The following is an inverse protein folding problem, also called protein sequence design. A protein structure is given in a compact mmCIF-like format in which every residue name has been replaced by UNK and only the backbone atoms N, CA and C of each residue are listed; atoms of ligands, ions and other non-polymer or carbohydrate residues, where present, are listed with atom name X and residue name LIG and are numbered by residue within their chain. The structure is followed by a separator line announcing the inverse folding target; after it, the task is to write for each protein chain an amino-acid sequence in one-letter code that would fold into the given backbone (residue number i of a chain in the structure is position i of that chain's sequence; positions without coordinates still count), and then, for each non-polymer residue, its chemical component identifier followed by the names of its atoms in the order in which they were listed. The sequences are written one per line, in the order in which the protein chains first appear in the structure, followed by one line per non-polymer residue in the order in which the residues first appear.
data_IF_900101309020
#
_entry.id   IF_900101309020
#
_cell.length_a   1.000
_cell.length_b   1.000
_cell.length_c   1.000
_cell.angle_alpha   90.00
_cell.angle_beta   90.00
_cell.angle_gamma   90.00
#
_symmetry.space_group_name_H-M   'P 1'
#
loop_
_entity.id
_entity.type
_entity.pdbx_description
1 polymer ?
#
# COMPACT_ATOMS: atom_id res chain seq x y z
N UNK A 1 -42.37 69.46 4.92
CA UNK A 1 -43.42 68.62 5.34
C UNK A 1 -43.17 67.49 5.76
N UNK A 2 -42.44 67.29 6.91
CA UNK A 2 -42.54 67.54 8.98
C UNK A 2 -43.14 66.52 9.21
N UNK A 3 -42.48 65.55 9.59
CA UNK A 3 -42.92 64.18 10.88
C UNK A 3 -44.01 64.74 11.16
N UNK A 4 -44.82 63.29 11.51
CA UNK A 4 -44.90 62.91 12.93
C UNK A 4 -44.87 61.70 13.58
N UNK A 5 -44.90 61.63 14.69
CA UNK A 5 -44.34 60.45 16.09
C UNK A 5 -44.73 59.15 16.22
N UNK A 6 -44.26 58.11 16.18
CA UNK A 6 -44.73 57.60 17.73
C UNK A 6 -45.36 56.18 17.33
N UNK A 7 -44.72 54.86 17.08
CA UNK A 7 -45.13 53.65 18.39
C UNK A 7 -44.26 52.70 18.24
N UNK A 8 -43.70 52.80 19.35
CA UNK A 8 -42.50 51.91 20.31
C UNK A 8 -43.33 50.45 19.82
N UNK A 9 -43.13 50.12 19.18
CA UNK A 9 -43.50 48.64 19.49
C UNK A 9 -42.20 47.80 19.45
N UNK A 10 -41.78 46.85 20.56
CA UNK A 10 -40.99 46.16 21.47
C UNK A 10 -41.36 44.44 20.70
N UNK A 11 -40.47 44.62 19.71
CA UNK A 11 -40.28 42.89 19.54
C UNK A 11 -39.56 42.46 20.33
N UNK A 12 -39.75 41.86 20.99
CA UNK A 12 -38.87 40.97 21.76
C UNK A 12 -38.43 39.97 21.02
N UNK A 13 -36.94 39.82 20.77
CA UNK A 13 -36.07 38.87 20.24
C UNK A 13 -35.98 38.02 20.97
N UNK A 14 -37.41 36.30 20.56
CA UNK A 14 -36.76 35.22 20.81
C UNK A 14 -36.06 34.49 21.14
N UNK A 15 -34.94 34.29 22.07
CA UNK A 15 -33.81 33.59 21.53
C UNK A 15 -34.17 31.94 21.78
N UNK A 16 -34.58 31.85 20.68
CA UNK A 16 -34.14 30.19 20.34
C UNK A 16 -33.29 29.69 20.60
N UNK A 17 -33.12 28.60 21.44
CA UNK A 17 -31.97 27.79 21.17
C UNK A 17 -30.93 27.15 20.07
N UNK A 18 -30.41 27.18 19.02
CA UNK A 18 -29.84 26.69 18.07
C UNK A 18 -29.40 25.44 18.74
N UNK A 19 -30.38 24.36 18.77
CA UNK A 19 -29.62 23.56 18.91
C UNK A 19 -29.44 22.72 17.88
N UNK A 20 -27.76 22.70 17.74
CA UNK A 20 -27.08 22.18 16.63
C UNK A 20 -27.53 21.29 16.79
N UNK A 21 -28.48 20.26 15.54
CA UNK A 21 -28.39 18.87 15.14
C UNK A 21 -26.98 18.07 15.00
N UNK A 22 -26.66 17.50 15.76
CA UNK A 22 -25.40 16.57 15.64
C UNK A 22 -25.94 15.66 15.01
N UNK A 23 -25.99 15.87 13.74
CA UNK A 23 -25.43 14.50 12.29
C UNK A 23 -25.03 13.58 13.28
N UNK A 24 -25.38 12.17 12.87
CA UNK A 24 -24.54 11.59 13.15
C UNK A 24 -23.05 11.52 12.28
N UNK A 25 -22.60 11.44 12.98
CA UNK A 25 -20.44 11.62 12.76
C UNK A 25 -20.53 10.12 11.62
N UNK A 26 -19.73 10.87 10.64
CA UNK A 26 -19.67 10.25 9.31
C UNK A 26 -19.05 8.39 9.80
N UNK A 27 -19.53 7.80 9.59
CA UNK A 27 -19.12 6.26 9.76
C UNK A 27 -17.15 6.28 9.85
N UNK A 28 -16.42 6.68 10.73
CA UNK A 28 -15.09 6.38 11.18
C UNK A 28 -14.74 5.55 10.71
N UNK A 29 -14.40 4.70 9.01
CA UNK A 29 -13.37 3.77 8.85
C UNK A 29 -12.76 4.00 9.78
N UNK A 30 -12.37 2.29 10.72
CA UNK A 30 -11.63 2.45 11.60
C UNK A 30 -10.43 2.83 11.45
N UNK A 31 -10.11 3.99 12.73
CA UNK A 31 -9.12 4.57 12.85
C UNK A 31 -7.67 3.10 12.66
N UNK A 32 -7.22 2.89 11.53
CA UNK A 32 -6.18 2.03 11.82
C UNK A 32 -5.21 2.74 11.87
N UNK A 33 -4.95 2.76 13.86
CA UNK A 33 -3.38 3.30 14.21
C UNK A 33 -2.49 2.75 13.59
N UNK A 34 -1.81 4.07 12.93
CA UNK A 34 -0.44 3.78 12.05
C UNK A 34 0.39 2.34 12.48
N UNK A 35 0.07 1.18 12.22
CA UNK A 35 1.12 0.47 12.37
C UNK A 35 2.20 0.73 12.19
N UNK A 36 3.05 0.18 12.60
CA UNK A 36 4.83 1.25 12.40
C UNK A 36 5.07 0.53 10.99
N UNK A 37 4.21 1.42 9.75
CA UNK A 37 5.09 0.45 8.23
C UNK A 37 6.31 0.54 8.03
N UNK A 38 7.51 -0.12 7.95
CA UNK A 38 8.68 -0.41 8.11
C UNK A 38 9.18 0.15 6.31
N UNK A 39 10.20 0.84 6.35
CA UNK A 39 10.65 0.69 4.66
C UNK A 39 11.19 -0.34 4.42
N UNK A 40 10.87 -0.26 2.74
CA UNK A 40 11.50 -0.75 2.06
C UNK A 40 10.24 -1.98 1.32
N UNK A 41 10.74 -3.12 0.77
CA UNK A 41 9.60 -3.90 -0.08
C UNK A 41 9.73 -5.66 0.39
N UNK A 42 8.60 -6.26 0.24
CA UNK A 42 8.72 -7.96 -0.04
C UNK A 42 9.08 -8.05 -1.61
N UNK A 43 9.90 -8.57 -1.53
CA UNK A 43 10.83 -9.45 -3.01
C UNK A 43 11.16 -11.12 -2.83
N UNK A 44 10.38 -11.56 -1.97
CA UNK A 44 10.86 -13.22 -2.49
C UNK A 44 11.54 -13.64 -3.44
N UNK A 45 12.33 -13.93 -4.73
CA UNK A 45 12.57 -14.58 -5.88
C UNK A 45 12.03 -15.84 -5.30
N UNK A 46 11.50 -16.64 -6.00
CA UNK A 46 10.99 -18.13 -6.00
C UNK A 46 12.52 -18.74 -6.76
N UNK A 47 13.50 -18.91 -6.31
CA UNK A 47 14.23 -19.72 -6.67
C UNK A 47 13.77 -21.20 -7.51
N UNK A 48 13.92 -21.18 -9.00
CA UNK A 48 12.72 -22.19 -9.79
C UNK A 48 13.34 -23.40 -9.46
N UNK A 49 13.17 -23.73 -8.16
CA UNK A 49 13.38 -25.78 -8.18
C UNK A 49 12.68 -25.90 -7.21
N UNK A 50 11.47 -26.62 -8.58
CA UNK A 50 10.36 -28.22 -8.31
C UNK A 50 9.46 -27.44 -7.38
N UNK A 51 8.19 -27.22 -8.54
CA UNK A 51 6.83 -26.51 -7.97
C UNK A 51 5.93 -27.20 -6.75
N UNK A 52 6.73 -28.50 -6.08
CA UNK A 52 6.32 -29.28 -5.40
C UNK A 52 6.45 -29.54 -3.73
N UNK A 53 7.58 -28.75 -3.63
CA UNK A 53 7.28 -28.17 -2.41
C UNK A 53 6.10 -27.51 -1.70
N UNK A 54 5.40 -28.45 -1.49
CA UNK A 54 4.05 -27.32 -0.98
C UNK A 54 3.18 -27.84 0.07
N UNK A 55 4.02 -28.90 0.71
CA UNK A 55 3.81 -29.52 2.00
C UNK A 55 3.96 -28.67 3.47
N UNK A 56 3.29 -27.32 3.37
CA UNK A 56 2.96 -26.64 4.69
C UNK A 56 2.55 -27.32 6.00
N UNK A 57 3.41 -28.51 6.01
CA UNK A 57 2.87 -29.38 7.10
C UNK A 57 3.52 -28.82 8.34
N UNK A 58 4.43 -28.36 8.29
CA UNK A 58 5.09 -27.58 9.40
C UNK A 58 4.54 -26.50 10.47
N UNK A 59 3.20 -26.12 9.97
CA UNK A 59 2.26 -24.78 10.29
C UNK A 59 2.14 -25.57 11.70
N UNK A 60 2.44 -24.19 12.65
CA UNK A 60 1.75 -24.42 14.09
C UNK A 60 0.22 -25.01 14.16
N UNK A 61 0.20 -25.60 15.32
CA UNK A 61 -1.00 -26.45 15.71
C UNK A 61 -2.70 -25.83 15.30
N UNK A 62 -2.69 -24.49 15.51
CA UNK A 62 -3.77 -23.71 14.68
C UNK A 62 -3.32 -23.50 13.24
N UNK A 63 -3.34 -24.56 12.51
CA UNK A 63 -3.41 -24.20 11.28
C UNK A 63 -2.72 -23.29 9.92
N UNK A 64 -2.24 -21.97 11.04
CA UNK A 64 -1.18 -21.10 10.54
C UNK A 64 -0.33 -21.16 10.61
N UNK A 65 0.43 -21.13 8.88
CA UNK A 65 1.87 -20.99 8.91
C UNK A 65 2.38 -19.71 9.45
N UNK A 66 2.12 -18.63 9.08
CA UNK A 66 2.57 -17.18 9.09
C UNK A 66 2.89 -17.01 10.66
N UNK A 67 4.44 -16.73 10.80
CA UNK A 67 5.26 -16.38 11.74
C UNK A 67 4.87 -14.87 12.25
N UNK A 68 4.45 -14.01 11.50
CA UNK A 68 4.09 -12.66 11.61
C UNK A 68 2.73 -12.43 11.46
N UNK A 69 2.23 -11.32 11.83
CA UNK A 69 0.88 -10.83 11.35
C UNK A 69 0.93 -9.43 10.57
N UNK A 70 1.67 -8.75 10.95
CA UNK A 70 2.35 -7.36 10.41
C UNK A 70 3.71 -6.44 10.79
N UNK A 71 4.05 -5.85 10.12
CA UNK A 71 5.49 -5.29 10.04
C UNK A 71 5.99 -5.46 11.86
N UNK A 72 5.21 -4.78 12.47
CA UNK A 72 5.09 -4.87 14.11
C UNK A 72 5.70 -5.70 14.48
N UNK A 73 5.14 -7.07 14.29
CA UNK A 73 5.69 -7.99 14.75
C UNK A 73 7.02 -8.57 14.32
N UNK A 74 7.35 -8.00 13.66
CA UNK A 74 8.82 -8.38 12.92
C UNK A 74 10.10 -7.82 14.11
N UNK A 75 11.37 -8.05 14.29
CA UNK A 75 11.76 -7.65 15.30
C UNK A 75 13.29 -6.48 14.43
N UNK A 76 13.34 -5.52 14.88
CA UNK A 76 14.16 -4.71 14.41
C UNK A 76 13.89 -4.09 12.24
N UNK A 77 14.53 -3.89 11.79
CA UNK A 77 14.13 -3.74 10.28
C UNK A 77 12.91 -4.64 9.33
N UNK A 78 13.33 -5.89 10.13
CA UNK A 78 12.29 -6.71 9.11
C UNK A 78 11.09 -6.52 8.91
N UNK A 79 10.95 -6.59 7.72
CA UNK A 79 9.12 -6.66 7.20
C UNK A 79 8.58 -8.09 7.52
N UNK A 80 7.02 -8.10 7.46
CA UNK A 80 6.41 -9.46 7.39
C UNK A 80 6.07 -9.77 6.21
N UNK A 81 6.54 -9.94 5.33
CA UNK A 81 6.60 -10.40 4.00
C UNK A 81 5.58 -11.87 3.46
N UNK A 82 5.20 -12.22 2.59
CA UNK A 82 4.53 -13.45 2.12
C UNK A 82 5.93 -14.00 1.82
N UNK A 83 5.55 -15.59 2.04
CA UNK A 83 6.17 -16.69 1.57
C UNK A 83 6.22 -17.62 1.09
N UNK A 84 6.52 -18.99 0.91
CA UNK A 84 6.18 -19.94 0.47
C UNK A 84 5.24 -20.49 0.98
N UNK A 85 4.91 -20.26 2.53
CA UNK A 85 3.59 -20.85 3.61
C UNK A 85 3.50 -19.45 4.07
N UNK A 86 2.23 -18.97 4.23
CA UNK A 86 1.83 -17.51 4.92
C UNK A 86 2.68 -16.48 4.86
N UNK A 87 3.41 -15.91 5.80
CA UNK A 87 3.92 -14.86 6.21
C UNK A 87 5.35 -15.03 6.73
N UNK A 88 6.53 -14.27 7.05
CA UNK A 88 7.73 -14.24 7.82
C UNK A 88 8.13 -13.32 7.59
N UNK A 89 8.65 -12.75 8.94
CA UNK A 89 9.69 -11.74 8.98
C UNK A 89 11.30 -12.11 7.92
N UNK A 90 11.55 -10.92 7.29
CA UNK A 90 12.15 -11.30 6.05
C UNK A 90 12.90 -9.48 6.19
N UNK A 91 14.07 -9.03 5.57
CA UNK A 91 15.01 -8.11 5.15
C UNK A 91 14.33 -7.25 4.08
N UNK A 92 14.10 -6.41 4.38
CA UNK A 92 12.93 -5.78 3.06
C UNK A 92 14.35 -5.33 1.97
N UNK A 93 13.59 -4.85 0.56
CA UNK A 93 14.56 -4.23 -0.25
C UNK A 93 14.12 -2.98 0.20
N UNK A 94 15.28 -2.36 -0.04
CA UNK A 94 14.91 -0.51 0.10
C UNK A 94 14.47 0.38 -1.30
N UNK A 95 15.59 -0.24 -2.33
CA UNK A 95 15.52 0.52 -3.61
C UNK A 95 14.21 -0.74 -4.47
N UNK A 96 13.64 0.02 -4.45
CA UNK A 96 13.11 -0.96 -5.93
C UNK A 96 13.46 -1.25 -7.05
N UNK A 97 14.26 -0.44 -7.84
CA UNK A 97 15.11 -0.87 -8.83
C UNK A 97 15.48 -2.86 -8.91
N UNK A 98 15.98 -3.01 -7.44
CA UNK A 98 16.16 -4.49 -7.32
C UNK A 98 14.71 -5.26 -7.08
N UNK A 99 13.44 -4.80 -7.08
CA UNK A 99 12.51 -6.02 -7.04
C UNK A 99 12.53 -6.51 -8.58
N UNK A 100 11.70 -7.80 -8.82
CA UNK A 100 11.29 -8.45 -9.76
C UNK A 100 10.39 -7.54 -10.37
N UNK A 101 10.36 -7.94 -12.12
CA UNK A 101 9.09 -7.99 -13.03
C UNK A 101 7.91 -8.98 -12.21
N UNK A 102 6.87 -7.92 -12.10
CA UNK A 102 5.07 -8.57 -11.27
C UNK A 102 4.11 -8.36 -12.29
N UNK A 103 3.86 -9.65 -13.09
CA UNK A 103 2.82 -9.48 -13.97
C UNK A 103 2.02 -8.92 -12.73
N UNK A 104 1.11 -9.53 -11.67
CA UNK A 104 0.66 -9.09 -10.84
C UNK A 104 -0.94 -10.52 -10.94
N UNK A 105 -2.35 -10.03 -10.49
CA UNK A 105 -2.85 -11.00 -10.28
C UNK A 105 -4.14 -10.91 -11.69
N UNK A 106 -4.23 -9.47 -12.19
CA UNK A 106 -5.36 -9.25 -13.35
C UNK A 106 -4.61 -9.87 -14.35
N UNK A 107 -5.68 -9.76 -15.88
CA UNK A 107 -5.23 -10.65 -17.14
C UNK A 107 -5.00 -9.81 -18.37
N UNK A 108 -5.15 -8.50 -17.82
CA UNK A 108 -5.06 -7.69 -18.92
C UNK A 108 -3.43 -8.09 -19.45
N UNK A 109 -3.08 -7.41 -20.58
CA UNK A 109 -2.04 -7.84 -21.59
C UNK A 109 -1.17 -6.24 -21.48
N UNK A 110 -0.81 -5.49 -20.73
CA UNK A 110 -0.12 -4.45 -20.59
C UNK A 110 1.37 -4.56 -20.86
N UNK A 111 2.05 -4.19 -22.28
CA UNK A 111 3.71 -4.25 -22.67
C UNK A 111 3.70 -3.21 -21.60
N UNK A 112 4.99 -3.51 -20.28
CA UNK A 112 5.74 -2.43 -19.49
C UNK A 112 6.69 -2.85 -19.74
N UNK A 113 7.95 -1.98 -18.73
CA UNK A 113 9.51 -2.39 -18.75
C UNK A 113 9.91 -2.43 -16.90
N UNK A 114 10.88 -3.59 -17.06
CA UNK A 114 11.22 -3.28 -15.75
C UNK A 114 13.00 -3.26 -15.54
N UNK A 115 13.76 -2.82 -14.36
CA UNK A 115 14.91 -2.30 -14.44
C UNK A 115 15.23 -4.12 -13.93
N UNK A 116 16.16 -4.91 -14.77
CA UNK A 116 16.90 -6.18 -14.48
C UNK A 116 18.46 -5.82 -13.88
N UNK A 117 18.21 -5.83 -12.60
CA UNK A 117 19.53 -5.64 -11.63
C UNK A 117 20.97 -6.41 -12.18
N UNK A 118 20.29 -8.17 -12.64
CA UNK A 118 21.44 -8.96 -13.03
C UNK A 118 21.93 -8.26 -15.03
N UNK A 119 21.14 -7.80 -15.47
CA UNK A 119 21.61 -7.43 -16.58
C UNK A 119 22.19 -6.10 -16.60
N UNK A 120 21.61 -5.32 -15.74
CA UNK A 120 21.51 -3.86 -15.85
C UNK A 120 21.34 -3.32 -16.80
N UNK A 121 20.01 -4.01 -17.38
CA UNK A 121 19.13 -3.55 -18.37
C UNK A 121 17.91 -3.25 -18.00
N UNK A 122 16.99 -2.16 -18.66
CA UNK A 122 15.40 -2.36 -18.99
C UNK A 122 14.64 -3.08 -20.07
N UNK A 123 14.38 -4.51 -19.26
CA UNK A 123 13.82 -5.50 -20.04
C UNK A 123 11.68 -4.96 -20.18
N UNK A 124 11.53 -5.69 -21.39
CA UNK A 124 10.33 -5.64 -21.13
C UNK A 124 9.74 -6.78 -20.57
N UNK A 125 8.10 -6.86 -20.15
CA UNK A 125 7.35 -8.08 -19.48
C UNK A 125 5.75 -7.26 -19.63
N UNK A 126 5.04 -8.47 -18.99
CA UNK A 126 3.75 -7.90 -19.70
C UNK A 126 3.48 -7.77 -18.16
N UNK A 127 2.30 -6.93 -17.88
CA UNK A 127 1.92 -6.42 -16.75
C UNK A 127 0.52 -6.35 -16.84
N UNK A 128 -0.52 -7.39 -15.68
CA UNK A 128 -1.64 -7.92 -16.08
C UNK A 128 -2.80 -6.77 -15.14
N UNK A 129 -1.88 -5.49 -15.09
CA UNK A 129 -2.98 -4.14 -14.92
C UNK A 129 -3.23 -3.96 -13.31
N UNK A 130 -2.74 -5.37 -12.37
CA UNK A 130 -3.15 -4.98 -10.99
C UNK A 130 -2.03 -5.79 -10.22
N UNK A 131 -1.90 -5.32 -8.97
CA UNK A 131 -0.59 -6.18 -8.04
C UNK A 131 0.67 -6.36 -8.35
N UNK A 132 1.00 -5.18 -9.41
CA UNK A 132 2.77 -5.06 -9.69
C UNK A 132 3.31 -4.61 -8.15
N UNK A 133 4.63 -4.37 -8.49
CA UNK A 133 5.15 -3.25 -7.50
C UNK A 133 5.94 -2.05 -8.13
N UNK A 134 6.61 -1.26 -7.84
CA UNK A 134 7.24 -0.26 -8.47
C UNK A 134 7.93 0.03 -9.38
N UNK A 135 8.75 -1.26 -9.75
CA UNK A 135 9.57 -1.85 -10.95
C UNK A 135 8.80 -1.78 -11.80
N UNK A 136 8.01 -1.04 -12.32
CA UNK A 136 7.19 -1.01 -13.44
C UNK A 136 6.97 0.22 -14.26
N UNK A 137 7.52 0.15 -15.42
CA UNK A 137 7.12 1.41 -16.16
C UNK A 137 6.97 1.40 -17.42
N UNK A 138 6.27 2.71 -18.30
CA UNK A 138 5.11 2.10 -19.39
C UNK A 138 6.47 2.27 -20.62
N UNK A 139 7.34 3.31 -20.24
CA UNK A 139 8.89 3.20 -21.62
C UNK A 139 10.18 2.75 -20.95
N UNK A 140 11.16 2.59 -22.02
CA UNK A 140 12.20 2.09 -21.32
C UNK A 140 13.01 3.12 -21.23
N UNK A 141 12.91 4.58 -21.91
CA UNK A 141 13.53 5.57 -21.06
C UNK A 141 13.40 5.83 -19.40
N UNK A 142 11.94 6.12 -18.80
CA UNK A 142 11.74 6.22 -17.64
C UNK A 142 12.09 5.28 -16.64
N UNK A 143 12.48 4.04 -17.18
CA UNK A 143 12.72 2.62 -16.36
C UNK A 143 14.28 3.02 -16.22
N UNK A 144 15.27 3.45 -17.40
CA UNK A 144 16.61 4.01 -17.01
C UNK A 144 17.01 4.96 -16.08
N UNK A 145 16.07 6.33 -16.69
CA UNK A 145 16.24 7.31 -15.56
C UNK A 145 15.80 7.06 -14.30
N UNK A 146 14.73 6.02 -13.72
CA UNK A 146 14.55 5.82 -12.21
C UNK A 146 15.03 5.36 -11.57
N UNK A 147 16.36 4.54 -12.62
CA UNK A 147 17.05 2.85 -11.98
C UNK A 147 18.81 3.49 -12.90
N UNK A 148 18.81 4.70 -12.89
CA UNK A 148 20.56 4.49 -13.45
C UNK A 148 21.47 4.89 -12.48
N UNK A 149 21.17 5.07 -11.03
CA UNK A 149 22.38 4.38 -10.02
C UNK A 149 22.24 3.68 -9.62
N UNK A 150 21.93 2.28 -9.99
CA UNK A 150 21.77 0.89 -10.34
C UNK A 150 23.42 0.45 -10.61
N UNK A 151 24.54 -0.01 -10.40
CA UNK A 151 25.76 -0.21 -10.23
C UNK A 151 26.88 0.86 -10.46
N UNK A 152 26.36 1.64 -9.87
CA UNK A 152 27.56 3.26 -10.00
C UNK A 152 27.94 2.88 -8.55
#
# INVERSE_FOLDING_TARGET
MELPPGRLLLLLAALLPLTTRSGPAPHTAGREEPGTVKPGYCYHIAEVENPLDKDCVACRRDISCSRCTGDASCPGATKCCPSKCGYTCQEPVLDFCYLPSVCGSCKALFRRFFFNASSQQCEEFIYGGCGGNRNNFETKGECFQACSHVGN
#
